data_IF_048959152343
#
_entry.id   IF_048959152343
#
_cell.length_a   1.000
_cell.length_b   1.000
_cell.length_c   1.000
_cell.angle_alpha   90.00
_cell.angle_beta   90.00
_cell.angle_gamma   90.00
#
_symmetry.space_group_name_H-M   'P 1'
#
loop_
_entity.id
_entity.type
_entity.pdbx_description
1 polymer ?
#
# COMPACT_ATOMS: atom_id res chain seq x y z
N UNK A 1 20.67 -45.46 1.74
CA UNK A 1 21.53 -45.19 0.23
C UNK A 1 21.10 -44.16 -0.69
N UNK A 2 22.31 -43.01 -0.55
CA UNK A 2 20.96 -41.95 -1.13
C UNK A 2 22.34 -42.04 -2.65
N UNK A 3 21.77 -42.57 -3.92
CA UNK A 3 22.59 -42.24 -5.27
C UNK A 3 22.89 -41.11 -5.59
N UNK A 4 24.32 -41.17 -6.14
CA UNK A 4 24.53 -39.83 -6.30
C UNK A 4 24.11 -38.99 -7.72
N UNK A 5 23.25 -38.29 -7.95
CA UNK A 5 22.98 -37.56 -9.11
C UNK A 5 24.21 -37.48 -9.80
N UNK A 6 23.47 -37.62 -11.12
CA UNK A 6 24.08 -37.67 -12.27
C UNK A 6 24.98 -36.04 -12.39
N UNK A 7 24.35 -35.30 -11.85
CA UNK A 7 24.65 -33.98 -11.50
C UNK A 7 25.94 -33.80 -11.21
N UNK A 8 26.11 -34.54 -10.01
CA UNK A 8 27.90 -34.84 -9.26
C UNK A 8 28.61 -34.71 -10.35
N UNK A 9 28.41 -36.18 -11.67
CA UNK A 9 29.26 -36.62 -12.35
C UNK A 9 30.00 -35.70 -13.25
N UNK A 10 28.77 -34.76 -13.90
CA UNK A 10 29.09 -33.81 -14.56
C UNK A 10 30.44 -32.80 -13.99
N UNK A 11 30.54 -31.90 -12.96
CA UNK A 11 31.13 -31.24 -12.35
C UNK A 11 33.08 -32.18 -12.86
N UNK A 12 33.00 -33.13 -12.10
CA UNK A 12 33.62 -34.40 -12.06
C UNK A 12 34.98 -34.47 -13.57
N UNK A 13 33.92 -33.95 -14.41
CA UNK A 13 35.19 -34.02 -15.85
C UNK A 13 35.61 -33.53 -15.78
N UNK A 14 37.23 -33.84 -16.17
CA UNK A 14 38.19 -33.07 -15.96
C UNK A 14 38.32 -32.25 -17.83
N UNK A 15 37.61 -32.80 -18.51
CA UNK A 15 37.67 -31.59 -19.65
C UNK A 15 36.73 -30.79 -19.45
N UNK A 16 35.69 -31.18 -18.41
CA UNK A 16 34.49 -29.95 -18.61
C UNK A 16 35.24 -28.73 -17.45
N UNK A 17 36.23 -29.44 -16.79
CA UNK A 17 36.71 -28.21 -15.69
C UNK A 17 37.69 -27.38 -16.56
N UNK A 18 38.23 -28.10 -17.20
CA UNK A 18 39.04 -27.16 -17.82
C UNK A 18 38.66 -26.75 -19.13
N UNK A 19 37.49 -26.93 -19.56
CA UNK A 19 37.11 -25.55 -20.37
C UNK A 19 35.96 -24.65 -20.03
N UNK A 20 36.21 -25.04 -18.46
CA UNK A 20 35.21 -23.93 -17.85
C UNK A 20 36.55 -23.16 -17.09
N UNK A 21 37.72 -23.68 -17.11
CA UNK A 21 38.61 -22.62 -16.32
C UNK A 21 39.01 -21.84 -17.66
N UNK A 22 39.08 -22.48 -18.87
CA UNK A 22 39.34 -21.63 -19.83
C UNK A 22 38.78 -20.72 -20.14
N UNK A 23 37.19 -20.47 -20.17
CA UNK A 23 36.12 -19.85 -20.44
C UNK A 23 36.14 -18.76 -19.09
N UNK A 24 36.25 -19.00 -18.16
CA UNK A 24 36.63 -18.00 -16.92
C UNK A 24 37.59 -16.66 -16.92
N UNK A 25 38.31 -17.09 -18.10
CA UNK A 25 39.26 -15.96 -18.13
C UNK A 25 39.18 -15.08 -19.22
N UNK A 26 37.51 -15.22 -19.67
CA UNK A 26 36.68 -14.41 -20.49
C UNK A 26 35.71 -13.52 -19.48
N UNK A 27 35.56 -12.17 -19.44
CA UNK A 27 36.32 -11.58 -20.64
C UNK A 27 37.93 -10.72 -20.52
N UNK A 28 38.78 -11.10 -21.34
CA UNK A 28 40.16 -10.83 -21.65
C UNK A 28 40.31 -9.26 -20.79
N UNK A 29 39.27 -8.28 -20.90
CA UNK A 29 39.87 -6.76 -20.28
C UNK A 29 38.17 -6.37 -19.98
N UNK A 30 37.68 -6.38 -18.55
CA UNK A 30 36.65 -5.54 -17.99
C UNK A 30 37.05 -4.31 -17.61
N UNK A 31 35.82 -3.73 -18.61
CA UNK A 31 35.80 -2.11 -18.39
C UNK A 31 34.97 -1.83 -17.17
N UNK A 32 35.86 -0.17 -16.51
CA UNK A 32 34.97 0.58 -15.78
C UNK A 32 34.03 0.40 -15.78
N UNK A 33 32.66 0.51 -15.16
CA UNK A 33 31.02 0.80 -15.62
C UNK A 33 31.12 1.89 -15.50
N UNK A 34 30.62 2.92 -17.54
CA UNK A 34 30.96 4.38 -17.76
C UNK A 34 29.65 5.34 -16.75
N UNK A 35 29.12 4.31 -16.39
CA UNK A 35 27.52 4.79 -15.92
C UNK A 35 27.22 4.08 -14.36
N UNK A 36 27.40 4.71 -13.30
CA UNK A 36 26.68 4.38 -12.01
C UNK A 36 25.21 4.57 -12.12
N UNK A 37 24.18 4.03 -11.87
CA UNK A 37 23.34 4.38 -11.20
C UNK A 37 23.11 5.58 -10.10
N UNK A 38 22.61 6.79 -10.40
CA UNK A 38 22.43 7.46 -9.21
C UNK A 38 21.73 6.67 -7.81
N UNK A 39 22.53 6.62 -6.67
CA UNK A 39 22.46 6.42 -5.55
C UNK A 39 21.20 7.01 -4.78
N UNK A 40 19.59 6.75 -4.47
CA UNK A 40 18.93 7.25 -3.94
C UNK A 40 19.07 8.13 -2.48
N UNK A 41 19.16 9.49 -2.34
CA UNK A 41 19.62 9.51 -0.74
C UNK A 41 18.50 9.48 -0.13
N UNK A 42 17.13 9.20 -0.56
CA UNK A 42 16.25 8.77 0.57
C UNK A 42 15.37 7.55 -0.25
N UNK A 43 14.99 7.15 0.66
CA UNK A 43 13.61 6.18 -0.30
C UNK A 43 12.01 6.44 -0.65
N UNK A 44 11.38 6.18 -2.12
CA UNK A 44 10.91 6.66 -2.52
C UNK A 44 9.56 5.85 -2.79
N UNK A 45 8.35 6.80 -2.36
CA UNK A 45 7.35 5.96 -2.35
C UNK A 45 6.76 6.91 -4.20
N UNK A 46 6.51 5.54 -5.14
CA UNK A 46 5.78 6.36 -6.37
C UNK A 46 4.85 5.69 -6.17
N UNK A 47 3.60 7.27 -6.39
CA UNK A 47 2.10 7.34 -6.64
C UNK A 47 1.20 8.12 -7.63
N UNK A 48 0.76 7.60 -7.83
CA UNK A 48 -0.57 8.56 -8.64
C UNK A 48 -0.82 9.72 -7.82
N UNK A 49 -1.48 10.38 -8.89
CA UNK A 49 -1.67 11.99 -8.76
C UNK A 49 -0.84 12.85 -8.41
N UNK A 50 -0.26 14.07 -7.07
CA UNK A 50 0.49 14.91 -6.50
C UNK A 50 1.46 14.76 -5.63
N UNK A 51 2.87 15.19 -5.38
CA UNK A 51 3.89 14.76 -4.62
C UNK A 51 3.30 15.07 -3.12
N UNK A 52 2.23 15.62 -2.81
CA UNK A 52 1.55 15.78 -1.48
C UNK A 52 0.75 14.10 -1.03
N UNK A 53 -0.28 14.62 -1.48
CA UNK A 53 -1.28 13.59 -0.88
C UNK A 53 -2.01 12.84 -2.33
N UNK A 54 -2.27 11.56 -2.80
CA UNK A 54 -2.49 10.51 -3.16
C UNK A 54 -3.96 10.87 -3.58
N UNK A 55 -4.72 10.93 -4.80
CA UNK A 55 -6.35 10.80 -4.82
C UNK A 55 -6.93 9.16 -5.03
N UNK A 56 -5.53 8.37 -5.15
CA UNK A 56 -5.88 6.80 -5.11
C UNK A 56 -5.83 6.13 -3.78
N UNK A 57 -6.83 5.53 -3.49
CA UNK A 57 -6.69 4.56 -1.79
C UNK A 57 -5.85 3.97 -1.75
N UNK A 58 -5.36 3.50 -2.26
CA UNK A 58 -4.16 2.44 -2.49
C UNK A 58 -2.98 3.03 -2.21
N UNK A 59 -2.25 4.29 -2.71
CA UNK A 59 -1.46 5.29 -2.51
C UNK A 59 -1.50 5.96 -1.49
N UNK A 60 -2.80 6.40 -0.71
CA UNK A 60 -3.15 7.20 0.40
C UNK A 60 -2.52 6.03 1.45
N UNK A 61 -3.19 4.74 1.20
CA UNK A 61 -2.98 3.93 2.43
C UNK A 61 -1.11 3.74 3.10
N UNK A 62 -0.60 3.48 1.52
CA UNK A 62 0.91 3.00 1.60
C UNK A 62 1.55 4.68 2.48
N UNK A 63 1.44 5.59 1.97
CA UNK A 63 1.65 7.06 2.35
C UNK A 63 1.18 6.97 4.32
N UNK A 64 0.32 6.80 4.43
CA UNK A 64 -0.41 7.19 5.85
C UNK A 64 0.73 5.87 6.82
N UNK A 65 0.57 5.05 6.13
CA UNK A 65 1.31 3.97 6.96
C UNK A 65 2.82 4.01 7.42
N UNK A 66 3.45 4.97 6.44
CA UNK A 66 4.67 4.62 6.34
C UNK A 66 5.08 5.79 7.18
N UNK A 67 4.48 6.90 7.20
CA UNK A 67 4.32 8.07 8.15
C UNK A 67 3.87 7.96 9.76
N UNK A 68 2.86 6.91 9.60
CA UNK A 68 2.98 6.58 10.79
C UNK A 68 3.76 5.56 11.42
N UNK A 69 4.78 4.75 11.01
CA UNK A 69 5.66 4.23 10.98
C UNK A 69 7.09 4.94 11.17
N UNK A 70 7.36 6.60 10.74
CA UNK A 70 8.18 7.39 11.39
C UNK A 70 9.16 7.27 10.40
N UNK A 71 8.82 6.61 8.81
CA UNK A 71 9.95 5.69 8.50
C UNK A 71 10.40 7.50 7.43
N UNK A 72 11.53 7.71 7.01
CA UNK A 72 11.98 8.28 6.16
C UNK A 72 11.75 8.29 4.61
N UNK A 73 10.89 9.04 4.11
CA UNK A 73 10.61 8.61 2.35
C UNK A 73 9.90 9.92 1.99
N UNK A 74 10.26 9.83 0.82
CA UNK A 74 9.62 10.70 -0.52
C UNK A 74 8.96 10.37 -1.46
N UNK A 75 7.66 11.01 -1.57
CA UNK A 75 6.60 11.10 -2.60
C UNK A 75 6.94 11.15 -3.86
N UNK A 76 7.07 10.32 -4.89
CA UNK A 76 7.21 10.74 -6.00
C UNK A 76 6.02 10.25 -7.08
N UNK A 77 6.16 11.09 -8.05
CA UNK A 77 5.17 11.24 -8.74
C UNK A 77 5.27 10.67 -10.30
N UNK A 78 4.83 8.81 -10.20
CA UNK A 78 5.05 8.37 -11.28
C UNK A 78 4.13 8.52 -12.48
N UNK A 79 2.65 8.89 -11.87
CA UNK A 79 1.60 7.76 -13.01
C UNK A 79 1.50 7.06 -14.03
N UNK A 80 2.64 5.90 -14.05
CA UNK A 80 2.44 5.15 -14.91
C UNK A 80 2.49 3.64 -14.26
N UNK A 81 1.98 2.90 -13.85
CA UNK A 81 1.61 1.61 -13.40
C UNK A 81 2.30 0.80 -13.96
N UNK A 82 3.00 0.59 -14.80
CA UNK A 82 3.66 -0.32 -15.43
C UNK A 82 5.40 -0.36 -14.82
N UNK A 83 5.12 1.02 -14.17
CA UNK A 83 7.12 1.11 -13.78
C UNK A 83 7.27 0.21 -12.08
N UNK A 84 5.94 -0.04 -11.44
CA UNK A 84 6.14 -1.25 -10.54
C UNK A 84 5.73 -2.26 -10.99
N UNK A 85 6.83 -3.63 -10.36
CA UNK A 85 6.55 -5.07 -10.63
C UNK A 85 5.52 -5.47 -10.46
N UNK A 86 4.89 -5.06 -9.94
CA UNK A 86 3.24 -5.52 -9.79
C UNK A 86 2.10 -5.03 -10.92
N UNK A 87 2.82 -4.48 -11.50
CA UNK A 87 2.12 -3.51 -12.75
C UNK A 87 0.45 -2.25 -11.74
N UNK A 88 0.87 -2.14 -10.36
CA UNK A 88 0.08 -1.20 -9.50
C UNK A 88 0.88 -0.33 -9.31
N UNK A 89 0.66 0.85 -9.04
CA UNK A 89 1.17 1.46 -7.98
C UNK A 89 0.63 1.52 -6.60
N UNK A 90 0.74 1.97 -5.58
CA UNK A 90 2.23 2.60 -5.08
C UNK A 90 3.02 0.97 -5.20
N UNK A 91 4.54 1.74 -5.51
CA UNK A 91 5.68 0.95 -4.79
C UNK A 91 6.61 1.51 -4.28
N UNK A 92 7.28 1.02 -3.41
CA UNK A 92 8.82 1.81 -2.50
C UNK A 92 9.71 1.41 -3.45
N UNK A 93 10.31 2.22 -2.89
CA UNK A 93 12.20 2.05 -3.63
C UNK A 93 13.01 2.31 -2.72
N UNK A 94 13.88 1.59 -1.96
CA UNK A 94 14.91 1.28 -1.02
C UNK A 94 16.16 2.39 -1.39
N UNK A 95 16.76 3.09 -0.47
CA UNK A 95 18.37 3.46 -1.27
C UNK A 95 18.82 2.29 -1.75
N UNK A 96 18.67 1.19 -1.08
CA UNK A 96 19.52 -0.24 -1.82
C UNK A 96 19.41 -0.77 -2.72
N UNK A 97 18.19 0.32 -3.64
CA UNK A 97 17.32 -0.24 -4.90
C UNK A 97 16.57 -0.64 -5.12
N UNK A 98 16.35 -2.09 -4.22
CA UNK A 98 15.13 -2.63 -3.69
C UNK A 98 13.58 -2.33 -4.25
N UNK A 99 13.10 -2.99 -4.79
CA UNK A 99 11.58 -2.17 -4.83
C UNK A 99 10.34 -2.94 -3.88
N UNK A 100 9.84 -2.84 -3.24
CA UNK A 100 8.81 -3.21 -2.32
C UNK A 100 7.68 -3.02 -2.95
N UNK A 101 6.70 -4.03 -2.70
CA UNK A 101 4.90 -3.73 -3.41
C UNK A 101 3.83 -4.88 -2.05
N UNK A 102 3.01 -4.33 -2.33
CA UNK A 102 1.99 -5.27 -1.50
C UNK A 102 2.61 -5.01 0.15
N UNK A 103 2.08 -6.51 0.39
CA UNK A 103 2.15 -7.05 1.54
C UNK A 103 4.05 -6.82 2.09
N UNK A 104 5.07 -6.71 0.88
CA UNK A 104 6.70 -6.85 1.14
C UNK A 104 6.75 -5.57 2.04
N UNK A 105 6.26 -4.52 1.97
CA UNK A 105 6.24 -3.35 1.99
C UNK A 105 5.78 -2.80 3.64
N UNK A 106 4.68 -3.71 4.02
CA UNK A 106 4.41 -4.35 5.30
C UNK A 106 4.98 -5.17 6.37
N UNK A 107 5.70 -6.22 5.73
CA UNK A 107 6.15 -6.85 6.39
C UNK A 107 8.09 -6.22 6.43
N UNK A 108 8.43 -5.63 5.61
CA UNK A 108 9.51 -4.43 5.88
C UNK A 108 9.66 -3.30 6.70
N UNK A 109 8.44 -2.47 6.76
CA UNK A 109 8.26 -1.96 8.04
C UNK A 109 7.41 -2.49 9.46
N UNK A 110 7.10 -3.46 9.68
CA UNK A 110 6.90 -4.50 10.81
C UNK A 110 8.27 -4.88 11.12
N UNK A 111 8.83 -5.33 10.46
CA UNK A 111 10.05 -5.71 10.97
C UNK A 111 11.18 -5.34 11.62
N UNK A 112 10.85 -3.80 11.28
CA UNK A 112 12.07 -2.25 11.71
C UNK A 112 11.64 -1.21 12.35
N UNK A 113 10.20 -0.98 12.47
CA UNK A 113 9.68 0.03 13.10
C UNK A 113 8.27 -0.46 13.88
N UNK A 114 7.95 -1.96 14.40
CA UNK A 114 7.03 -2.15 14.85
C UNK A 114 6.61 -1.36 16.23
N UNK A 115 7.99 -1.14 17.24
CA UNK A 115 7.81 -0.33 18.24
C UNK A 115 6.88 1.07 17.65
N UNK A 116 6.62 1.43 16.69
CA UNK A 116 5.53 3.28 16.31
C UNK A 116 4.18 2.40 16.25
N UNK A 117 3.68 1.12 16.18
CA UNK A 117 2.76 0.80 16.09
C UNK A 117 1.71 -0.06 17.25
N UNK A 118 0.76 0.31 17.10
CA UNK A 118 0.03 -0.54 18.06
C UNK A 118 0.01 -2.14 18.32
N UNK A 119 0.15 -2.62 18.89
CA UNK A 119 -0.10 -4.27 19.05
C UNK A 119 -1.39 -4.54 19.35
N UNK A 120 -2.19 -5.86 18.29
CA UNK A 120 -3.02 -5.90 18.38
C UNK A 120 -3.63 -7.43 19.03
N UNK A 121 -4.18 -7.80 19.47
CA UNK A 121 -4.78 -9.34 19.89
C UNK A 121 -4.67 -10.20 19.14
N UNK A 122 -5.12 -11.44 19.02
CA UNK A 122 -5.70 -12.29 18.69
C UNK A 122 -7.10 -11.95 17.89
N UNK A 123 -8.24 -11.91 18.76
CA UNK A 123 -9.32 -11.33 18.85
C UNK A 123 -9.60 -9.59 18.18
N UNK A 124 -8.80 -8.71 18.02
CA UNK A 124 -8.38 -7.63 17.81
C UNK A 124 -7.68 -7.69 16.16
N UNK A 125 -7.00 -8.68 16.43
CA UNK A 125 -6.74 -8.76 15.00
C UNK A 125 -7.55 -9.75 13.69
N UNK A 126 -8.89 -10.05 14.34
CA UNK A 126 -9.58 -11.00 13.81
C UNK A 126 -10.78 -9.75 13.80
N UNK A 127 -10.93 -9.13 14.31
CA UNK A 127 -11.96 -7.61 14.13
C UNK A 127 -11.36 -6.67 13.29
N UNK A 128 -10.18 -6.57 13.25
CA UNK A 128 -9.60 -5.46 12.12
C UNK A 128 -9.60 -6.40 10.70
N UNK A 129 -9.51 -7.28 10.41
CA UNK A 129 -9.11 -7.67 9.11
C UNK A 129 -10.70 -7.93 8.82
N UNK A 130 -12.04 -8.15 9.23
CA UNK A 130 -13.17 -7.80 9.30
C UNK A 130 -13.36 -6.29 8.59
N UNK A 131 -13.28 -5.23 9.48
CA UNK A 131 -13.59 -3.81 9.42
C UNK A 131 -13.03 -3.71 7.82
N UNK A 132 -11.90 -4.32 7.46
CA UNK A 132 -10.89 -3.88 6.07
C UNK A 132 -11.70 -4.60 5.35
N UNK A 133 -11.66 -5.85 5.58
CA UNK A 133 -12.86 -6.50 4.60
C UNK A 133 -14.33 -5.30 4.20
N UNK A 134 -14.54 -5.20 4.83
CA UNK A 134 -15.63 -4.54 4.83
C UNK A 134 -15.45 -2.85 4.41
N UNK A 135 -14.55 -2.24 4.35
CA UNK A 135 -14.20 -1.06 3.96
C UNK A 135 -13.76 -1.44 2.56
N UNK A 136 -12.94 -2.33 2.33
CA UNK A 136 -12.43 -3.25 0.88
C UNK A 136 -13.37 -3.42 0.14
N UNK A 137 -14.61 -3.96 0.51
CA UNK A 137 -15.88 -3.90 0.02
C UNK A 137 -16.63 -2.95 -0.02
N UNK A 138 -17.31 -2.24 0.64
CA UNK A 138 -18.39 -1.57 0.43
C UNK A 138 -17.93 -0.29 -0.18
N UNK A 139 -16.91 0.43 0.77
CA UNK A 139 -16.62 1.98 0.08
C UNK A 139 -15.77 1.52 -0.50
N UNK A 140 -14.85 0.62 -1.25
CA UNK A 140 -14.06 0.30 -2.61
C UNK A 140 -15.32 0.88 -3.64
N UNK A 141 -16.41 -0.08 -3.37
CA UNK A 141 -17.62 -0.73 -4.60
C UNK A 141 -18.05 1.22 -4.70
N UNK A 142 -18.22 2.05 -3.59
CA UNK A 142 -19.20 3.42 -3.68
C UNK A 142 -18.23 4.26 -4.45
N UNK A 143 -16.47 4.39 -3.92
CA UNK A 143 -15.48 4.55 -4.73
C UNK A 143 -16.00 4.63 -5.90
N UNK A 144 -15.88 3.50 -6.50
CA UNK A 144 -15.72 2.91 -7.76
C UNK A 144 -16.95 3.60 -8.67
N UNK A 145 -18.71 3.59 -7.91
CA UNK A 145 -19.53 4.09 -8.58
C UNK A 145 -19.32 5.05 -8.88
N UNK A 146 -18.87 6.27 -8.42
CA UNK A 146 -18.33 7.66 -8.17
C UNK A 146 -17.53 7.72 -9.02
N UNK A 147 -16.06 7.55 -9.30
CA UNK A 147 -15.61 7.68 -10.35
C UNK A 147 -15.67 6.90 -11.42
N UNK A 148 -16.56 5.84 -11.77
CA UNK A 148 -16.73 5.42 -12.55
C UNK A 148 -17.93 5.68 -13.55
N UNK A 149 -17.74 6.27 -14.54
CA UNK A 149 -18.71 7.08 -15.92
C UNK A 149 -19.20 5.34 -16.14
N UNK A 150 -20.56 5.56 -16.16
CA UNK A 150 -21.25 4.53 -17.19
C UNK A 150 -21.07 2.88 -17.56
N UNK A 151 -19.79 2.70 -17.66
CA UNK A 151 -18.77 1.54 -18.51
C UNK A 151 -18.65 0.58 -17.57
N UNK A 152 -18.28 0.96 -16.45
CA UNK A 152 -17.96 -0.10 -15.06
C UNK A 152 -19.51 -0.66 -14.77
N UNK A 153 -20.58 0.15 -14.61
CA UNK A 153 -22.00 -0.31 -13.87
C UNK A 153 -23.18 -1.06 -14.87
N UNK A 154 -22.63 -0.53 -16.54
CA UNK A 154 -22.72 -1.20 -17.56
C UNK A 154 -22.22 -3.18 -17.71
N UNK A 155 -21.31 -3.85 -16.77
CA UNK A 155 -20.49 -4.89 -17.17
C UNK A 155 -20.91 -5.44 -16.26
N UNK A 156 -21.68 -5.35 -15.11
CA UNK A 156 -22.44 -5.87 -13.98
C UNK A 156 -23.72 -5.25 -13.60
N UNK A 157 -25.00 -5.17 -14.31
CA UNK A 157 -26.04 -4.99 -14.29
C UNK A 157 -26.68 -5.07 -12.93
N UNK A 158 -25.99 -5.66 -11.98
CA UNK A 158 -26.48 -6.06 -11.04
C UNK A 158 -26.69 -5.38 -10.04
N UNK A 159 -25.63 -4.15 -9.63
CA UNK A 159 -25.17 -3.04 -8.64
C UNK A 159 -26.25 -1.88 -8.70
N UNK A 160 -27.59 -2.15 -7.82
CA UNK A 160 -28.10 -1.07 -7.92
C UNK A 160 -27.22 0.61 -7.59
N UNK A 161 -27.27 1.56 -8.07
CA UNK A 161 -26.41 2.65 -7.78
C UNK A 161 -27.05 3.02 -6.15
N UNK A 162 -27.97 2.52 -5.84
CA UNK A 162 -28.53 3.30 -4.66
C UNK A 162 -28.14 2.30 -3.33
N UNK A 163 -28.40 0.82 -3.88
CA UNK A 163 -28.25 -0.04 -2.91
C UNK A 163 -26.30 0.07 -2.47
N UNK A 164 -25.27 0.47 -3.26
CA UNK A 164 -23.93 0.42 -3.13
C UNK A 164 -23.70 1.81 -2.24
N UNK A 165 -24.46 2.73 -2.74
CA UNK A 165 -24.56 3.66 -1.20
C UNK A 165 -25.13 3.64 0.15
N UNK A 166 -26.01 2.73 0.09
CA UNK A 166 -26.98 2.58 1.51
C UNK A 166 -25.73 1.54 2.32
N UNK A 167 -24.93 0.30 1.53
CA UNK A 167 -24.46 -0.55 1.57
C UNK A 167 -22.83 0.47 2.54
N UNK A 168 -22.70 1.05 1.57
CA UNK A 168 -21.15 2.05 2.26
C UNK A 168 -21.54 2.90 3.75
N UNK A 169 -23.17 3.51 3.13
CA UNK A 169 -23.39 3.83 4.55
C UNK A 169 -23.51 2.94 5.99
N UNK A 170 -24.04 2.01 5.77
CA UNK A 170 -23.78 0.94 6.80
C UNK A 170 -22.45 0.42 7.17
N UNK A 171 -21.88 0.68 6.26
CA UNK A 171 -20.22 -0.01 6.64
C UNK A 171 -19.60 1.28 7.38
N UNK A 172 -19.70 2.28 7.48
CA UNK A 172 -18.96 3.65 7.90
C UNK A 172 -19.78 3.49 8.97
N UNK A 173 -21.27 3.93 9.02
CA UNK A 173 -22.33 3.31 10.67
C UNK A 173 -20.88 2.01 11.51
N UNK A 174 -20.78 0.94 11.33
CA UNK A 174 -20.10 -0.26 11.60
C UNK A 174 -18.65 0.63 11.97
N UNK A 175 -18.13 0.81 11.13
CA UNK A 175 -16.40 1.54 11.24
C UNK A 175 -16.77 2.68 12.55
N UNK A 176 -17.73 3.51 12.74
CA UNK A 176 -17.76 4.75 13.11
C UNK A 176 -18.24 4.29 15.16
N UNK A 177 -19.03 2.72 14.75
CA UNK A 177 -19.09 2.55 16.11
C UNK A 177 -17.83 1.62 16.75
N UNK A 178 -17.12 1.03 15.52
CA UNK A 178 -16.04 0.39 16.36
C UNK A 178 -14.78 0.99 16.72
N UNK A 179 -14.86 2.61 15.82
CA UNK A 179 -13.82 3.70 16.33
C UNK A 179 -14.44 4.27 17.71
N UNK A 180 -15.67 4.03 17.91
CA UNK A 180 -16.14 4.72 19.39
C UNK A 180 -15.44 6.16 19.67
N UNK A 181 -15.48 6.44 20.49
CA UNK A 181 -14.27 8.32 21.05
C UNK A 181 -12.83 8.06 20.70
N UNK A 182 -12.27 6.60 20.10
CA UNK A 182 -10.73 6.45 21.16
C UNK A 182 -10.15 7.28 19.47
N UNK A 183 -8.92 7.36 19.82
CA UNK A 183 -7.65 8.04 18.99
C UNK A 183 -7.64 7.30 17.54
N UNK A 184 -7.69 5.40 18.30
CA UNK A 184 -7.01 4.92 16.75
C UNK A 184 -8.29 3.61 17.21
N UNK A 185 -8.35 2.41 16.39
CA UNK A 185 -9.54 1.43 16.83
C UNK A 185 -8.66 0.27 17.70
N UNK A 186 -7.82 -0.07 17.98
CA UNK A 186 -7.69 -0.51 18.47
C UNK A 186 -6.25 -0.52 19.86
N UNK A 187 -6.00 1.02 19.73
CA UNK A 187 -5.38 1.49 20.93
C UNK A 187 -4.85 2.94 20.98
N UNK A 188 -3.91 3.56 21.79
CA UNK A 188 -3.30 4.72 21.94
C UNK A 188 -2.75 5.20 20.57
N UNK A 189 -1.88 4.17 19.85
CA UNK A 189 -0.55 4.33 19.00
C UNK A 189 -1.62 3.29 17.59
N UNK A 190 -1.41 3.74 16.02
CA UNK A 190 -2.21 3.31 14.73
C UNK A 190 -1.56 2.51 14.56
N UNK A 191 -2.27 1.59 13.94
CA UNK A 191 -2.75 0.40 13.42
C UNK A 191 -2.66 0.09 11.67
N UNK A 192 -2.59 -0.71 11.18
CA UNK A 192 -3.02 -1.03 9.79
C UNK A 192 -4.22 -0.82 9.20
N UNK A 193 -5.29 -0.79 10.23
CA UNK A 193 -6.74 -0.47 9.77
C UNK A 193 -6.94 1.04 9.84
N UNK A 194 -6.18 1.86 10.96
CA UNK A 194 -5.97 3.14 10.84
C UNK A 194 -5.57 3.86 9.27
N UNK A 195 -4.58 2.94 9.00
CA UNK A 195 -4.05 3.88 7.31
C UNK A 195 -5.08 3.51 6.69
N UNK A 196 -5.47 2.31 6.26
CA UNK A 196 -6.76 1.56 5.03
C UNK A 196 -8.15 2.52 5.39
N UNK A 197 -8.26 3.18 7.13
CA UNK A 197 -10.18 3.61 7.16
C UNK A 197 -9.51 4.78 7.09
N UNK A 198 -8.56 5.61 7.42
CA UNK A 198 -8.33 7.14 6.93
C UNK A 198 -8.01 7.26 5.12
N UNK A 199 -7.41 6.15 4.53
CA UNK A 199 -6.85 6.19 3.00
C UNK A 199 -9.02 6.51 2.27
N UNK A 200 -9.52 5.68 3.01
CA UNK A 200 -10.74 5.89 1.92
C UNK A 200 -11.73 6.74 2.74
N UNK A 201 -11.61 7.14 3.76
CA UNK A 201 -12.43 8.59 4.12
C UNK A 201 -11.79 9.57 3.74
N UNK A 202 -10.66 9.63 3.35
CA UNK A 202 -9.51 11.13 2.73
C UNK A 202 -10.02 11.10 1.02
N UNK A 203 -10.03 9.60 0.22
CA UNK A 203 -10.22 9.63 -1.09
C UNK A 203 -11.44 10.54 -1.15
N UNK A 204 -12.86 9.92 -0.26
CA UNK A 204 -13.95 9.94 -1.09
C UNK A 204 -14.62 11.85 0.05
N UNK A 205 -13.75 12.10 0.97
CA UNK A 205 -14.16 13.81 1.23
C UNK A 205 -13.10 14.25 -0.13
N UNK A 206 -12.12 13.58 -0.47
CA UNK A 206 -11.00 14.82 -1.77
C UNK A 206 -11.84 14.63 -2.79
N UNK A 207 -12.69 13.77 -3.42
CA UNK A 207 -13.49 14.08 -4.74
C UNK A 207 -14.17 14.90 -4.65
N UNK A 208 -15.03 15.54 -3.69
CA UNK A 208 -15.69 16.54 -3.26
C UNK A 208 -17.14 16.17 -4.34
N UNK A 209 -18.07 14.94 -4.03
CA UNK A 209 -19.00 14.71 -4.43
C UNK A 209 -20.01 14.55 -3.24
N UNK A 210 -21.11 15.40 -3.79
CA UNK A 210 -22.52 15.58 -2.75
C UNK A 210 -22.56 14.04 -1.79
N UNK A 211 -22.68 12.82 -2.27
CA UNK A 211 -23.27 11.58 -1.72
C UNK A 211 -22.07 11.23 -1.08
N UNK A 212 -21.03 10.57 -1.26
CA UNK A 212 -19.95 10.62 -0.03
C UNK A 212 -19.26 11.19 0.73
N UNK A 213 -19.17 12.54 0.14
CA UNK A 213 -18.57 14.08 1.65
C UNK A 213 -20.03 13.84 2.37
N UNK A 214 -21.47 13.80 2.43
CA UNK A 214 -22.33 13.27 3.20
C UNK A 214 -22.14 12.37 4.05
N UNK A 215 -21.83 11.09 3.82
CA UNK A 215 -21.80 9.83 4.30
C UNK A 215 -20.81 9.67 4.84
N UNK A 216 -19.65 10.20 4.71
CA UNK A 216 -18.56 10.97 5.80
C UNK A 216 -18.81 11.63 7.02
N UNK A 217 -19.71 12.88 6.32
CA UNK A 217 -19.70 13.63 7.30
C UNK A 217 -21.28 13.86 8.30
N UNK A 218 -21.86 13.07 8.38
CA UNK A 218 -22.49 12.18 9.33
C UNK A 218 -21.78 11.38 10.45
N UNK A 219 -21.00 10.80 10.32
CA UNK A 219 -19.68 10.49 11.49
C UNK A 219 -19.00 11.46 11.82
N UNK A 220 -19.60 11.70 13.06
CA UNK A 220 -18.50 13.09 14.03
C UNK A 220 -17.27 12.71 14.25
N UNK A 221 -17.17 11.42 14.73
CA UNK A 221 -16.25 10.59 15.44
C UNK A 221 -15.05 10.76 14.21
N UNK A 222 -15.43 10.02 13.16
CA UNK A 222 -14.64 9.68 11.80
C UNK A 222 -14.38 10.68 11.56
N UNK A 223 -15.05 12.22 10.81
CA UNK A 223 -14.33 13.60 10.78
C UNK A 223 -12.87 13.86 11.94
N UNK A 224 -13.52 13.64 12.94
CA UNK A 224 -12.23 13.88 13.94
C UNK A 224 -11.02 13.26 14.10
N UNK A 225 -10.65 11.62 13.58
CA UNK A 225 -10.13 11.42 13.32
C UNK A 225 -9.20 11.44 12.19
N UNK A 226 -10.07 11.62 11.20
CA UNK A 226 -9.57 12.66 10.09
C UNK A 226 -8.94 13.58 10.05
N UNK A 227 -9.45 14.34 10.58
CA UNK A 227 -8.75 15.81 10.97
C UNK A 227 -7.64 15.40 11.86
N UNK A 228 -7.42 14.51 12.73
CA UNK A 228 -6.46 14.46 14.12
C UNK A 228 -4.69 13.64 12.81
N UNK A 229 -5.36 12.70 11.84
CA UNK A 229 -4.28 12.11 10.77
C UNK A 229 -3.74 13.43 10.00
N UNK A 230 -4.82 13.82 9.34
CA UNK A 230 -4.92 14.85 8.22
C UNK A 230 -3.44 16.09 9.20
N UNK A 231 -3.47 16.28 10.22
CA UNK A 231 -3.04 17.51 10.95
C UNK A 231 -1.71 17.24 10.96
N UNK A 232 -1.49 15.65 11.90
CA UNK A 232 -0.21 15.28 12.38
C UNK A 232 0.41 14.91 11.29
N UNK A 233 0.31 14.61 10.29
CA UNK A 233 0.97 14.00 8.71
C UNK A 233 1.04 14.45 7.86
N UNK A 234 0.15 15.14 7.27
CA UNK A 234 -0.14 15.96 6.06
C UNK A 234 0.12 17.48 5.89
N UNK A 235 -0.45 17.88 6.94
CA UNK A 235 -0.91 19.45 6.70
C UNK A 235 -1.93 19.92 5.96
N UNK A 236 -2.69 19.29 5.61
CA UNK A 236 -4.07 19.69 4.35
C UNK A 236 -4.92 20.59 4.65
N UNK A 237 -5.16 21.45 3.94
CA UNK A 237 -6.53 22.41 4.21
C UNK A 237 -7.48 21.85 3.08
N UNK A 238 -8.96 21.74 3.92
CA UNK A 238 -9.94 21.49 2.94
C UNK A 238 -11.00 22.54 2.89
#
# INVERSE_FOLDING_TARGET
MSDPTWRNTINNNPIQQSIRQFLNKFPLKTYRTLHRPRELDCSKLYIWGSTKTSLDQECVKWQVYLKFSKYDFENETSNEPLMSPSGKLPFLVLTTGENLVNDAIERYISDRYSANFGSLSNEQQADSQAYIALADTKLRNALYKNLAIKELLTRKPVLNGEEIYQEAAEALQSISVALGDKDFFFGSLPTFIDAIIFSYTHVMLAIKTKELTELVQKHSNLIKFYKRINNDYFSLEF
#
